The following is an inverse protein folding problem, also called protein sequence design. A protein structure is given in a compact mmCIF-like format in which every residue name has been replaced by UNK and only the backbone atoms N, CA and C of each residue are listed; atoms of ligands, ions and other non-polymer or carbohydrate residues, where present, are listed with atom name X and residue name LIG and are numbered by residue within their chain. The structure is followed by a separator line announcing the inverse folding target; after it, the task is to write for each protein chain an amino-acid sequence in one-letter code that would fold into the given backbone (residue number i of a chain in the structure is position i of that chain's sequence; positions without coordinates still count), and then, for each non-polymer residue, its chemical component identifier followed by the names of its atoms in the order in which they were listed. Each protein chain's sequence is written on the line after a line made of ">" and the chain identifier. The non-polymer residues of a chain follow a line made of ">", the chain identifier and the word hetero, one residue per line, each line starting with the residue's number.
data_IF_020624286125
#
_entry.id   IF_020624286125
#
_cell.length_a   1.000
_cell.length_b   1.000
_cell.length_c   1.000
_cell.angle_alpha   90.00
_cell.angle_beta   90.00
_cell.angle_gamma   90.00
#
_symmetry.space_group_name_H-M   'P 1'
#
loop_
_entity.id
_entity.type
_entity.pdbx_description
1 polymer ?
#
# COMPACT_ATOMS: atom_id res chain seq x y z
N UNK A 1 -4.66 -23.35 -33.75
CA UNK A 1 -4.51 -22.35 -32.39
C UNK A 1 -5.03 -22.51 -30.66
N UNK A 2 -3.90 -23.42 -30.32
CA UNK A 2 -4.06 -23.49 -28.77
C UNK A 2 -3.62 -23.20 -27.76
N UNK A 3 -2.17 -22.55 -28.44
CA UNK A 3 -0.92 -23.15 -27.45
C UNK A 3 -0.79 -21.23 -26.68
N UNK A 4 -1.41 -20.12 -27.42
CA UNK A 4 -1.42 -19.44 -26.42
C UNK A 4 -2.42 -18.91 -25.26
N UNK A 5 -3.96 -19.73 -24.82
CA UNK A 5 -4.67 -19.86 -24.54
C UNK A 5 -3.95 -20.67 -23.00
N UNK A 6 -3.33 -21.59 -23.25
CA UNK A 6 -2.99 -22.94 -22.26
C UNK A 6 -2.02 -21.59 -21.10
N UNK A 7 -1.38 -20.65 -21.78
CA UNK A 7 0.15 -19.62 -21.32
C UNK A 7 -0.48 -18.99 -20.47
N UNK A 8 -1.78 -18.10 -20.47
CA UNK A 8 -2.46 -17.38 -19.83
C UNK A 8 -3.14 -18.14 -18.59
N UNK A 9 -3.55 -19.61 -18.48
CA UNK A 9 -4.03 -20.38 -17.62
C UNK A 9 -3.20 -20.32 -16.46
N UNK A 10 -1.49 -20.72 -16.97
CA UNK A 10 -0.41 -21.32 -16.09
C UNK A 10 -0.16 -19.90 -15.04
N UNK A 11 -0.21 -18.49 -15.69
CA UNK A 11 0.46 -17.66 -14.72
C UNK A 11 -0.40 -17.39 -14.33
N UNK A 12 -2.16 -17.47 -14.44
CA UNK A 12 -3.00 -17.55 -12.94
C UNK A 12 -3.01 -18.23 -11.88
N UNK A 13 -2.73 -19.46 -12.30
CA UNK A 13 -1.95 -20.33 -11.06
C UNK A 13 -1.42 -21.04 -10.04
N UNK A 14 -0.45 -19.52 -9.94
CA UNK A 14 0.04 -19.13 -8.81
C UNK A 14 -1.05 -18.04 -7.83
N UNK A 15 -1.02 -18.64 -6.60
CA UNK A 15 -1.42 -17.56 -6.22
C UNK A 15 -0.21 -16.41 -5.78
N UNK A 16 0.31 -15.52 -6.63
CA UNK A 16 1.03 -13.84 -6.74
C UNK A 16 0.81 -14.02 -4.94
N UNK A 17 1.30 -14.36 -4.45
CA UNK A 17 1.77 -13.98 -2.22
C UNK A 17 1.77 -12.41 -2.91
N UNK A 18 0.76 -11.30 -2.75
CA UNK A 18 1.03 -9.79 -3.21
C UNK A 18 2.15 -9.56 -2.30
N UNK A 19 3.20 -8.94 -2.21
CA UNK A 19 4.25 -8.62 -1.52
C UNK A 19 4.07 -7.27 -1.07
N UNK A 20 2.40 -7.61 -0.56
CA UNK A 20 1.92 -5.69 0.13
C UNK A 20 2.60 -5.18 1.26
N UNK A 21 3.52 -5.89 1.54
CA UNK A 21 4.88 -4.93 2.52
C UNK A 21 5.75 -4.03 1.84
N UNK A 22 6.19 -4.77 0.17
CA UNK A 22 7.09 -3.65 -0.30
C UNK A 22 6.31 -2.73 -1.06
N UNK A 23 4.96 -3.14 -1.77
CA UNK A 23 3.95 -2.14 -2.28
C UNK A 23 3.73 -0.92 -1.37
N UNK A 24 3.63 -1.24 0.05
CA UNK A 24 3.28 -0.51 1.02
C UNK A 24 4.10 0.64 1.58
N UNK A 25 5.09 -0.06 1.52
CA UNK A 25 6.84 0.76 1.81
C UNK A 25 7.18 2.03 1.00
N UNK A 26 6.72 1.25 -0.54
CA UNK A 26 6.94 2.21 -1.87
C UNK A 26 6.15 3.66 -1.76
N UNK A 27 4.64 3.14 -1.55
CA UNK A 27 3.44 3.81 -1.44
C UNK A 27 3.45 4.79 -0.38
N UNK A 28 4.50 4.17 0.54
CA UNK A 28 4.69 5.33 2.18
C UNK A 28 5.71 6.16 1.49
N UNK A 29 6.68 6.13 0.98
CA UNK A 29 7.76 6.71 0.23
C UNK A 29 7.33 7.72 -0.74
N UNK A 30 6.14 7.48 -1.50
CA UNK A 30 5.76 8.47 -2.32
C UNK A 30 4.78 9.69 -1.62
N UNK A 31 4.63 9.12 -0.14
CA UNK A 31 3.23 9.96 0.18
C UNK A 31 3.99 10.79 1.17
N UNK A 32 5.12 10.45 1.56
CA UNK A 32 6.02 11.03 1.90
C UNK A 32 6.35 12.47 1.40
N UNK A 33 7.29 11.71 0.51
CA UNK A 33 7.46 12.96 -0.77
C UNK A 33 6.37 14.21 -1.19
N UNK A 34 5.20 13.88 -0.99
CA UNK A 34 3.91 14.66 -1.23
C UNK A 34 4.14 15.32 -0.36
N UNK A 35 4.06 15.22 1.16
CA UNK A 35 4.16 16.18 1.83
C UNK A 35 5.31 17.24 2.12
N UNK A 36 6.36 17.00 1.64
CA UNK A 36 7.35 17.39 1.75
C UNK A 36 7.68 18.56 0.32
N UNK A 37 7.47 18.22 -0.62
CA UNK A 37 6.93 19.32 -1.39
C UNK A 37 5.57 20.37 -1.28
N UNK A 38 4.79 20.00 -0.36
CA UNK A 38 3.13 20.44 0.21
C UNK A 38 3.03 20.53 1.55
N UNK A 39 3.76 21.50 2.09
CA UNK A 39 4.14 21.11 3.79
C UNK A 39 2.33 21.63 4.21
N UNK A 40 1.92 22.55 3.71
CA UNK A 40 0.82 23.15 4.10
C UNK A 40 -0.51 22.17 3.59
N UNK A 41 0.29 21.28 2.90
CA UNK A 41 -0.87 20.15 2.97
C UNK A 41 -1.39 18.90 4.09
N UNK A 42 -2.46 18.80 4.14
CA UNK A 42 -2.55 17.48 5.05
C UNK A 42 -2.51 15.92 3.38
N UNK A 43 -1.86 15.17 4.16
CA UNK A 43 -1.53 14.34 3.75
C UNK A 43 -1.88 12.79 4.26
N UNK A 44 -2.76 12.12 4.14
CA UNK A 44 -3.18 10.74 4.14
C UNK A 44 -2.55 9.69 3.84
N UNK A 45 -2.12 8.72 4.45
CA UNK A 45 -1.85 7.27 3.41
C UNK A 45 -2.26 6.34 3.92
N UNK A 46 -2.89 5.76 3.43
CA UNK A 46 -3.67 4.10 3.43
C UNK A 46 -2.31 3.14 3.13
N UNK A 47 -2.47 2.11 4.75
CA UNK A 47 -1.72 1.53 4.36
C UNK A 47 -2.25 0.00 4.19
N UNK A 48 -2.02 -0.13 2.60
CA UNK A 48 -2.22 -1.54 2.39
C UNK A 48 -1.85 -3.01 2.85
N UNK A 49 -0.33 -3.17 3.18
CA UNK A 49 0.06 -3.93 4.39
C UNK A 49 -0.87 -4.42 5.32
N UNK A 50 -1.06 -3.49 6.26
CA UNK A 50 -1.93 -3.53 7.63
C UNK A 50 -3.69 -3.95 6.90
N UNK A 51 -3.81 -3.41 5.95
CA UNK A 51 -5.34 -3.79 5.40
C UNK A 51 -5.34 -4.99 4.75
N UNK A 52 -4.23 -5.49 4.19
CA UNK A 52 -4.36 -7.51 3.23
C UNK A 52 -3.56 -8.40 4.66
N UNK A 53 -2.84 -8.06 5.46
CA UNK A 53 -2.25 -8.78 6.16
C UNK A 53 -2.96 -9.34 7.15
N UNK A 54 -4.10 -8.54 7.79
CA UNK A 54 -5.63 -8.91 8.57
C UNK A 54 -6.31 -9.67 8.57
N UNK A 55 -6.25 -10.80 9.06
CA UNK A 55 -7.35 -11.56 8.50
C UNK A 55 -8.64 -11.01 8.57
N UNK A 56 -9.47 -11.10 7.95
CA UNK A 56 -10.75 -10.87 7.98
C UNK A 56 -11.81 -11.88 8.66
N UNK A 57 -11.84 -11.06 9.92
CA UNK A 57 -12.56 -11.90 11.09
C UNK A 57 -13.94 -11.55 10.66
N UNK A 58 -14.53 -11.27 9.97
CA UNK A 58 -16.30 -11.02 9.94
C UNK A 58 -16.44 -10.10 10.04
N UNK A 59 -15.70 -8.79 10.81
CA UNK A 59 -16.01 -7.59 10.88
C UNK A 59 -15.32 -6.46 10.00
N UNK A 60 -16.59 -5.79 9.77
CA UNK A 60 -16.32 -4.89 8.57
C UNK A 60 -15.57 -3.69 9.81
N UNK A 61 -14.31 -3.40 9.08
CA UNK A 61 -12.70 -2.94 10.00
C UNK A 61 -13.50 -1.41 9.33
N UNK A 62 -13.25 -0.15 10.17
CA UNK A 62 -13.38 1.08 9.65
C UNK A 62 -12.31 1.50 9.09
N UNK A 63 -12.10 2.30 7.47
CA UNK A 63 -11.03 2.80 7.02
C UNK A 63 -9.97 3.16 7.80
N UNK A 64 -10.18 3.92 8.57
CA UNK A 64 -9.24 5.18 10.09
C UNK A 64 -8.21 3.92 10.69
N UNK A 65 -8.74 2.66 10.74
CA UNK A 65 -7.67 1.64 11.72
C UNK A 65 -6.82 1.47 10.32
N UNK A 66 -6.52 2.15 9.07
CA UNK A 66 -5.54 1.71 8.70
C UNK A 66 -4.90 3.10 7.57
N UNK A 67 -5.96 4.09 7.62
CA UNK A 67 -5.09 5.47 7.10
C UNK A 67 -4.54 6.66 8.44
N UNK A 68 -3.79 7.41 7.77
CA UNK A 68 -2.65 7.83 8.76
C UNK A 68 -2.24 9.08 8.26
N UNK A 69 -2.46 10.24 8.81
CA UNK A 69 -1.83 11.66 8.42
C UNK A 69 -0.23 11.16 8.75
N UNK A 70 -0.23 11.33 7.10
CA UNK A 70 1.76 11.70 6.93
C UNK A 70 2.29 12.86 7.64
N UNK A 71 3.41 12.95 9.02
CA UNK A 71 3.46 13.97 9.42
C UNK A 71 5.18 13.66 9.67
N UNK A 72 5.94 14.60 8.57
CA UNK A 72 7.13 14.79 8.34
C UNK A 72 7.73 15.77 9.59
N UNK A 73 8.73 14.56 10.40
CA UNK A 73 9.44 15.38 11.67
C UNK A 73 10.11 16.28 10.87
N UNK A 74 10.33 17.70 11.68
CA UNK A 74 11.62 18.99 10.93
C UNK A 74 12.76 18.36 11.94
N UNK A 75 13.53 17.59 10.53
CA UNK A 75 14.52 17.29 11.61
C UNK A 75 15.23 18.26 10.99
N UNK A 76 15.90 19.09 11.49
CA UNK A 76 16.99 19.97 12.06
C UNK A 76 17.84 20.82 10.81
N UNK A 77 17.87 21.64 10.81
CA UNK A 77 18.64 22.90 10.43
C UNK A 77 19.66 22.50 10.89
N UNK A 78 21.05 21.78 9.80
CA UNK A 78 22.20 21.34 10.18
C UNK A 78 23.19 22.28 8.72
#
# INVERSE_FOLDING_TARGET
>A
MRRFEDAIEEENRLPRESDWTNFSAEGLAIARAVKAELPGWTVFYFDEAKACVVPLDGKRRLRSTFEYEILLDDESCD
#
